data_IF_714544802373
#
_entry.id   IF_714544802373
#
_cell.length_a   1.000
_cell.length_b   1.000
_cell.length_c   1.000
_cell.angle_alpha   90.00
_cell.angle_beta   90.00
_cell.angle_gamma   90.00
#
_symmetry.space_group_name_H-M   'P 1'
#
loop_
_entity.id
_entity.type
_entity.pdbx_description
1 polymer ?
#
# COMPACT_ATOMS: atom_id res chain seq x y z
N UNK A 1 -5.93 7.71 12.24
CA UNK A 1 -4.73 6.89 11.89
C UNK A 1 -4.93 6.27 10.97
N UNK A 2 -4.59 5.78 10.41
CA UNK A 2 -4.79 4.27 9.09
C UNK A 2 -3.29 3.55 9.13
N UNK A 3 -3.86 2.29 8.25
CA UNK A 3 -2.41 1.63 8.42
C UNK A 3 -3.47 0.80 6.92
N UNK A 4 -2.28 0.38 5.80
CA UNK A 4 -2.58 -0.22 4.76
C UNK A 4 -2.30 -2.26 4.58
N UNK A 5 -2.66 -2.34 3.64
CA UNK A 5 -2.32 -4.04 2.96
C UNK A 5 -2.78 -5.37 4.28
N UNK A 6 -3.38 -4.63 5.54
CA UNK A 6 -3.92 -5.65 6.62
C UNK A 6 -2.45 -6.67 7.22
N UNK A 7 -1.44 -5.95 7.11
CA UNK A 7 -0.58 -6.90 8.01
C UNK A 7 -0.27 -7.31 9.41
N UNK A 8 0.15 -7.83 9.63
CA UNK A 8 0.23 -8.59 11.23
C UNK A 8 0.45 -7.67 12.39
N UNK A 9 1.16 -6.95 11.99
CA UNK A 9 2.05 -6.21 12.76
C UNK A 9 1.14 -4.88 13.64
N UNK A 10 -0.06 -4.77 12.59
CA UNK A 10 -1.04 -3.67 12.70
C UNK A 10 -1.39 -4.04 14.23
N UNK A 11 -1.96 -5.48 13.91
CA UNK A 11 -2.68 -6.06 15.41
C UNK A 11 -1.45 -6.05 16.20
N UNK A 12 -0.59 -6.73 15.87
CA UNK A 12 0.42 -7.32 17.17
C UNK A 12 1.12 -6.11 18.07
N UNK A 13 1.62 -5.10 17.22
CA UNK A 13 2.32 -3.60 17.65
C UNK A 13 1.18 -2.39 17.70
N UNK A 14 0.50 -1.82 16.44
CA UNK A 14 -0.01 -1.26 16.34
C UNK A 14 -1.08 -0.94 17.26
N UNK A 15 -2.00 -2.07 17.35
CA UNK A 15 -3.44 -1.77 18.30
C UNK A 15 -3.50 -1.76 19.65
N UNK A 16 -2.65 -2.56 20.48
CA UNK A 16 -2.34 -2.57 21.76
C UNK A 16 -1.89 -1.13 22.69
N UNK A 17 -1.18 -0.36 21.52
CA UNK A 17 -0.91 1.29 21.62
C UNK A 17 -2.03 2.06 21.61
N UNK A 18 -2.57 1.97 20.27
CA UNK A 18 -4.13 2.88 19.77
C UNK A 18 -5.06 2.14 20.86
N UNK A 19 -5.71 1.29 21.44
CA UNK A 19 -6.74 0.23 22.23
C UNK A 19 -6.08 1.26 23.58
N UNK A 20 -4.70 1.50 24.11
CA UNK A 20 -4.65 2.29 25.02
C UNK A 20 -4.69 3.87 25.46
N UNK A 21 -4.76 4.28 24.23
CA UNK A 21 -5.03 5.51 24.47
C UNK A 21 -6.43 5.85 23.38
N UNK A 22 -7.19 4.83 23.40
CA UNK A 22 -8.71 5.31 23.04
C UNK A 22 -8.55 5.76 21.33
N UNK A 23 -7.76 5.55 20.81
CA UNK A 23 -7.37 6.53 19.39
C UNK A 23 -7.94 5.34 18.13
N UNK A 24 -9.15 6.35 17.37
CA UNK A 24 -9.65 5.17 15.84
C UNK A 24 -8.43 5.51 15.33
N UNK A 25 -8.79 4.18 14.44
CA UNK A 25 -7.58 4.14 12.99
C UNK A 25 -8.74 3.14 11.97
N UNK A 26 -7.67 3.09 11.29
CA UNK A 26 -8.88 2.47 9.72
C UNK A 26 -7.66 1.52 9.29
N UNK A 27 -8.46 0.03 8.70
CA UNK A 27 -6.81 -0.65 8.37
C UNK A 27 -7.62 -0.62 6.88
N UNK A 28 -6.85 -0.27 6.03
CA UNK A 28 -7.36 -0.67 4.43
C UNK A 28 -6.84 -2.26 4.59
N UNK A 29 -7.71 -3.02 3.88
CA UNK A 29 -7.77 -4.31 3.76
C UNK A 29 -7.64 -4.58 2.43
N UNK A 30 -6.28 -5.69 1.42
CA UNK A 30 -6.44 -5.73 0.28
C UNK A 30 -6.64 -7.63 0.33
N UNK A 31 -8.26 -7.76 -0.01
CA UNK A 31 -9.11 -9.04 0.20
C UNK A 31 -8.19 -10.66 -0.43
N UNK A 32 -7.10 -10.27 -1.57
CA UNK A 32 -6.49 -11.04 -2.01
C UNK A 32 -5.25 -11.65 -1.38
N UNK A 33 -4.49 -11.04 -0.75
CA UNK A 33 -3.49 -10.95 0.86
C UNK A 33 -4.64 -12.44 1.89
N UNK A 34 -5.44 -12.00 2.46
CA UNK A 34 -6.51 -12.71 3.60
C UNK A 34 -6.97 -13.79 2.29
N UNK A 35 -6.89 -13.96 1.22
CA UNK A 35 -7.51 -15.13 0.47
C UNK A 35 -6.13 -16.00 0.16
N UNK A 36 -5.31 -15.38 0.24
CA UNK A 36 -4.09 -15.98 -0.61
C UNK A 36 -3.51 -15.80 -2.02
N UNK A 37 -3.95 -15.36 -2.87
CA UNK A 37 -4.40 -14.90 -3.89
C UNK A 37 -3.65 -14.02 -4.32
N UNK A 38 -3.25 -12.43 -3.58
CA UNK A 38 -2.39 -12.10 -4.07
C UNK A 38 -0.72 -11.98 -3.74
N UNK A 39 -0.11 -11.01 -4.07
CA UNK A 39 1.22 -11.34 -3.74
C UNK A 39 1.83 -10.08 -3.25
N UNK A 40 2.49 -10.19 -2.11
CA UNK A 40 3.73 -9.08 -1.33
C UNK A 40 4.96 -8.62 -1.97
N UNK A 41 4.46 -8.57 -3.73
CA UNK A 41 6.22 -8.53 -4.18
C UNK A 41 7.28 -7.56 -3.58
N UNK A 42 7.43 -6.95 -2.75
CA UNK A 42 8.35 -5.96 -2.28
C UNK A 42 8.77 -6.65 -1.03
N UNK A 43 8.06 -7.59 -0.87
CA UNK A 43 8.56 -8.17 0.44
C UNK A 43 9.67 -9.57 -0.08
N UNK A 44 8.91 -9.83 -1.15
CA UNK A 44 9.60 -11.14 -2.06
C UNK A 44 10.91 -10.54 -2.46
N UNK A 45 10.96 -8.99 -2.78
CA UNK A 45 11.80 -8.35 -3.84
C UNK A 45 13.30 -8.08 -2.51
N UNK A 46 12.81 -7.80 -1.33
CA UNK A 46 13.44 -7.91 -0.10
C UNK A 46 13.83 -9.25 0.23
N UNK A 47 13.59 -9.95 0.27
CA UNK A 47 13.80 -11.13 1.14
C UNK A 47 14.68 -12.10 -0.04
N UNK A 48 14.74 -12.24 -1.28
CA UNK A 48 15.62 -12.70 -2.73
C UNK A 48 16.94 -11.60 -2.34
N UNK A 49 16.78 -10.52 -1.94
CA UNK A 49 17.60 -9.41 -1.83
C UNK A 49 18.55 -10.13 -0.80
N UNK A 50 18.28 -10.04 0.05
CA UNK A 50 18.87 -10.84 1.96
C UNK A 50 19.32 -11.96 1.43
N UNK A 51 18.88 -13.13 0.95
CA UNK A 51 19.40 -14.66 0.67
C UNK A 51 20.26 -14.48 -0.48
N UNK A 52 19.93 -13.84 -1.67
CA UNK A 52 21.17 -13.72 -2.67
C UNK A 52 22.10 -13.01 -2.77
N UNK A 53 23.52 -13.76 -2.73
CA UNK A 53 24.48 -12.31 -2.98
C UNK A 53 24.67 -11.97 -4.16
N UNK A 54 24.29 -12.15 -5.43
CA UNK A 54 23.91 -11.41 -6.15
C UNK A 54 22.99 -11.65 -7.56
N UNK A 55 22.47 -10.48 -7.86
CA UNK A 55 20.95 -10.35 -8.77
C UNK A 55 21.86 -10.74 -10.13
N UNK A 56 20.50 -11.47 -10.59
CA UNK A 56 21.03 -11.26 -12.16
C UNK A 56 20.01 -12.10 -12.84
N UNK A 57 19.07 -10.41 -13.29
CA UNK A 57 18.06 -10.66 -14.18
C UNK A 57 17.91 -10.38 -15.85
N UNK A 58 17.10 -10.92 -16.82
CA UNK A 58 16.92 -10.55 -17.80
C UNK A 58 15.64 -9.86 -18.10
N UNK A 59 16.09 -8.69 -18.36
CA UNK A 59 14.21 -7.48 -18.19
C UNK A 59 15.20 -7.02 -19.83
N UNK A 60 13.01 -6.67 -20.43
CA UNK A 60 13.21 -6.22 -21.63
C UNK A 60 13.82 -4.79 -22.04
N UNK A 61 14.25 -4.24 -21.26
CA UNK A 61 15.11 -3.27 -21.32
C UNK A 61 16.91 -3.40 -21.00
N UNK A 62 16.78 -4.88 -20.89
CA UNK A 62 18.83 -5.28 -21.04
C UNK A 62 18.82 -6.05 -19.81
N UNK A 63 19.95 -6.28 -19.36
CA UNK A 63 20.07 -7.26 -18.48
C UNK A 63 20.29 -6.39 -16.76
N UNK A 64 20.09 -7.22 -15.90
CA UNK A 64 20.41 -6.27 -14.89
C UNK A 64 21.15 -7.28 -13.67
N UNK A 65 22.31 -6.73 -13.32
CA UNK A 65 22.87 -7.17 -12.32
C UNK A 65 23.24 -6.44 -11.35
N UNK A 66 23.34 -6.98 -10.07
CA UNK A 66 24.28 -6.08 -8.72
C UNK A 66 24.33 -7.37 -7.75
N UNK A 67 25.61 -6.59 -6.98
CA UNK A 67 26.68 -7.59 -5.89
C UNK A 67 25.24 -7.18 -4.75
N UNK A 68 25.17 -8.19 -3.96
CA UNK A 68 24.28 -8.24 -2.44
C UNK A 68 24.94 -8.52 -1.26
N UNK A 69 26.24 -8.94 -0.92
CA UNK A 69 27.13 -9.24 -0.05
C UNK A 69 26.98 -8.74 1.10
N UNK A 70 26.77 -7.42 0.98
CA UNK A 70 27.08 -6.25 2.03
C UNK A 70 25.81 -6.02 2.36
N UNK A 71 24.93 -5.33 3.41
CA UNK A 71 24.19 -4.32 3.58
C UNK A 71 24.08 -2.95 2.79
N UNK A 72 24.85 -2.64 2.63
CA UNK A 72 25.39 -2.02 1.73
C UNK A 72 25.35 -1.88 0.16
N UNK A 73 25.48 -3.28 -0.03
CA UNK A 73 25.14 -3.16 -1.15
C UNK A 73 23.52 -3.70 -1.79
N UNK A 74 23.02 -4.76 -0.45
CA UNK A 74 21.60 -4.97 -0.99
C UNK A 74 20.72 -3.67 -0.53
N UNK A 75 21.19 -2.97 0.08
CA UNK A 75 20.08 -1.60 -0.32
C UNK A 75 20.76 -0.98 -1.53
N UNK A 76 21.46 -0.94 -1.86
CA UNK A 76 21.86 -0.16 -3.46
C UNK A 76 20.88 -0.97 -4.36
N UNK A 77 20.80 -2.45 -4.22
CA UNK A 77 20.30 -3.49 -5.35
C UNK A 77 19.01 -3.17 -5.15
N UNK A 78 18.55 -3.07 -3.65
CA UNK A 78 16.75 -3.02 -3.66
C UNK A 78 16.44 -1.09 -4.42
N UNK A 79 17.05 -0.70 -3.91
CA UNK A 79 16.41 0.86 -4.63
C UNK A 79 16.58 0.82 -6.12
N UNK A 80 18.14 0.58 -6.47
CA UNK A 80 18.04 0.15 -8.58
C UNK A 80 16.98 -0.50 -9.07
N UNK A 81 16.79 -1.43 -8.25
CA UNK A 81 16.30 -2.90 -9.12
C UNK A 81 14.51 -2.19 -8.65
N UNK A 82 13.77 -1.86 -7.29
CA UNK A 82 13.04 -1.63 -6.96
C UNK A 82 12.11 -0.39 -8.07
N UNK A 83 13.26 0.93 -7.98
CA UNK A 83 12.71 1.36 -8.71
C UNK A 83 12.90 1.75 -10.31
N UNK A 84 13.43 0.88 -11.35
CA UNK A 84 13.72 0.43 -12.25
C UNK A 84 12.44 -0.89 -12.78
N UNK A 85 11.84 -1.29 -12.04
CA UNK A 85 10.58 -2.06 -11.92
C UNK A 85 9.61 -1.36 -11.62
N UNK A 86 9.04 -0.68 -11.12
CA UNK A 86 8.20 -0.19 -10.82
C UNK A 86 8.14 0.97 -11.86
N UNK A 87 9.16 1.38 -12.57
CA UNK A 87 8.93 2.76 -13.59
C UNK A 87 8.22 1.80 -15.10
N UNK A 88 8.35 0.81 -15.14
CA UNK A 88 8.01 0.03 -16.07
C UNK A 88 6.48 -1.10 -16.20
N UNK A 89 5.71 -1.71 -17.12
CA UNK A 89 4.46 -2.51 -17.13
C UNK A 89 5.14 -3.23 -15.39
N UNK A 90 3.60 -3.61 -14.93
CA UNK A 90 3.38 -4.24 -13.40
C UNK A 90 3.54 -5.48 -13.77
N UNK A 91 3.21 -6.20 -15.07
CA UNK A 91 2.96 -7.47 -15.37
C UNK A 91 5.24 -8.14 -15.44
N UNK A 92 5.99 -7.15 -16.16
CA UNK A 92 7.50 -7.41 -16.07
C UNK A 92 8.26 -7.33 -14.51
N UNK A 93 7.58 -6.41 -13.91
CA UNK A 93 7.64 -6.32 -12.44
C UNK A 93 7.61 -7.45 -11.49
N UNK A 94 6.42 -8.27 -11.46
CA UNK A 94 6.14 -9.57 -11.17
C UNK A 94 6.20 -10.25 -11.85
N UNK A 95 7.00 -10.81 -13.43
CA UNK A 95 7.56 -11.50 -13.70
C UNK A 95 9.05 -11.50 -12.69
N UNK A 96 9.57 -10.24 -13.51
CA UNK A 96 11.14 -10.37 -12.53
C UNK A 96 11.21 -10.61 -11.21
N UNK A 97 10.04 -10.55 -10.05
CA UNK A 97 10.11 -10.92 -8.70
C UNK A 97 9.71 -11.90 -8.45
N UNK A 98 8.79 -12.63 -9.48
CA UNK A 98 9.39 -14.54 -9.68
C UNK A 98 10.23 -15.25 -9.81
N UNK A 99 10.86 -14.63 -10.72
CA UNK A 99 12.02 -15.19 -11.49
C UNK A 99 13.83 -15.09 -9.95
N UNK A 100 13.13 -13.98 -9.37
CA UNK A 100 13.92 -13.78 -8.36
C UNK A 100 13.58 -14.88 -6.98
N UNK A 101 12.27 -14.92 -6.82
CA UNK A 101 12.20 -15.58 -5.59
C UNK A 101 11.93 -17.24 -5.79
N UNK A 102 11.91 -17.62 -6.66
CA UNK A 102 12.46 -18.81 -7.71
C UNK A 102 13.59 -19.00 -7.14
N UNK A 103 14.51 -18.09 -7.65
CA UNK A 103 15.86 -18.59 -7.45
C UNK A 103 16.61 -18.16 -5.91
N UNK A 104 15.55 -18.07 -5.02
CA UNK A 104 15.94 -17.47 -3.61
C UNK A 104 15.06 -18.55 -2.77
N UNK A 105 14.24 -19.80 -3.90
CA UNK A 105 13.65 -20.31 -2.72
C UNK A 105 12.53 -20.03 -2.00
N UNK A 106 12.03 -18.94 -2.00
CA UNK A 106 11.16 -18.02 -1.90
C UNK A 106 9.53 -18.70 -2.04
N UNK A 107 8.86 -18.87 -1.08
CA UNK A 107 7.67 -19.29 -1.28
C UNK A 107 6.52 -17.97 -1.09
N UNK A 108 5.78 -17.16 -2.15
CA UNK A 108 5.10 -16.17 -2.36
C UNK A 108 3.61 -16.28 -1.05
N UNK A 109 2.84 -17.55 -1.02
CA UNK A 109 2.12 -17.39 -0.59
C UNK A 109 2.23 -17.74 0.77
N UNK A 110 2.97 -18.60 1.10
CA UNK A 110 3.82 -18.65 2.85
C UNK A 110 3.95 -17.23 3.49
N UNK A 111 4.92 -16.49 2.51
CA UNK A 111 4.97 -15.38 2.84
C UNK A 111 4.01 -14.22 3.03
N UNK A 112 2.87 -14.87 2.29
CA UNK A 112 1.79 -13.82 2.54
C UNK A 112 1.12 -13.94 3.77
N UNK A 113 0.77 -15.29 3.93
CA UNK A 113 0.51 -16.34 5.08
C UNK A 113 1.05 -15.97 6.46
N UNK A 114 2.41 -15.43 6.49
CA UNK A 114 3.29 -14.94 7.55
C UNK A 114 2.73 -13.46 8.52
N UNK A 115 2.90 -12.95 7.13
CA UNK A 115 2.72 -11.39 6.81
C UNK A 115 1.48 -10.74 7.29
N UNK A 116 0.40 -11.60 6.73
CA UNK A 116 -0.72 -10.52 6.84
C UNK A 116 -2.33 -11.41 7.31
N UNK A 117 -2.70 -10.85 8.19
CA UNK A 117 -3.88 -11.21 8.81
C UNK A 117 -5.39 -11.78 8.26
N UNK A 118 -5.28 -13.36 8.74
CA UNK A 118 -6.58 -13.95 7.71
C UNK A 118 -7.85 -13.27 8.25
N UNK A 119 -8.86 -13.95 7.91
CA UNK A 119 -10.32 -13.82 7.66
C UNK A 119 -10.76 -13.74 9.21
N UNK A 120 -10.70 -14.85 9.76
CA UNK A 120 -11.02 -14.56 11.17
C UNK A 120 -10.53 -13.55 11.58
N UNK A 121 -9.25 -13.12 11.85
CA UNK A 121 -8.91 -11.89 12.48
C UNK A 121 -9.47 -10.83 12.21
N UNK A 122 -9.35 -10.54 11.02
CA UNK A 122 -9.98 -9.39 10.40
C UNK A 122 -11.64 -8.90 10.46
N UNK A 123 -12.41 -10.41 10.84
CA UNK A 123 -13.31 -10.20 11.21
C UNK A 123 -13.77 -9.94 12.76
N UNK A 124 -13.13 -10.28 13.55
CA UNK A 124 -12.75 -9.78 14.81
C UNK A 124 -12.82 -8.67 15.23
N UNK A 125 -11.73 -8.40 14.37
CA UNK A 125 -10.55 -6.57 14.55
C UNK A 125 -12.10 -5.95 13.89
N UNK A 126 -12.80 -6.25 13.11
CA UNK A 126 -13.79 -5.32 12.67
C UNK A 126 -14.74 -5.36 13.26
N UNK A 127 -14.83 -5.81 14.81
CA UNK A 127 -16.24 -5.58 15.74
C UNK A 127 -15.38 -4.90 16.72
N UNK A 128 -14.07 -4.68 16.79
CA UNK A 128 -13.89 -3.72 17.89
C UNK A 128 -14.23 -2.10 18.14
N UNK A 129 -14.36 -2.02 19.08
CA UNK A 129 -14.05 -0.45 19.22
C UNK A 129 -13.26 0.72 18.84
N UNK A 130 -13.94 1.70 17.99
CA UNK A 130 -12.63 2.94 17.37
C UNK A 130 -12.06 2.00 16.07
N UNK A 131 -12.34 0.41 15.80
CA UNK A 131 -11.35 0.38 14.66
C UNK A 131 -12.17 -0.11 12.83
N UNK A 132 -12.39 0.43 11.64
CA UNK A 132 -13.00 1.00 10.93
C UNK A 132 -11.73 0.14 9.84
N UNK A 133 -12.62 -0.69 9.28
CA UNK A 133 -12.07 -1.71 7.97
C UNK A 133 -11.95 -1.02 6.67
N UNK A 134 -11.59 -0.85 6.00
CA UNK A 134 -12.02 0.05 4.68
C UNK A 134 -11.00 -0.84 3.60
N UNK A 135 -10.97 -0.36 2.26
CA UNK A 135 -10.64 -1.51 0.98
C UNK A 135 -9.38 -0.99 0.87
N UNK A 136 -8.54 -1.84 -0.15
CA UNK A 136 -7.05 -1.27 -0.45
C UNK A 136 -7.15 -2.23 -1.95
N UNK A 137 -7.91 -2.52 -2.82
CA UNK A 137 -7.84 -2.94 -4.31
C UNK A 137 -7.86 -4.61 -3.41
N UNK A 138 -8.46 -5.43 -4.68
CA UNK A 138 -8.70 -6.82 -4.49
C UNK A 138 -7.41 -7.24 -4.50
N UNK A 139 -6.41 -7.09 -5.42
CA UNK A 139 -5.09 -7.41 -5.29
C UNK A 139 -3.72 -6.51 -5.51
N UNK A 140 -4.13 -5.18 -4.72
CA UNK A 140 -3.04 -4.69 -5.10
C UNK A 140 -2.17 -4.00 -5.72
N UNK A 141 -2.52 -3.87 -7.41
CA UNK A 141 -2.45 -3.59 -8.31
C UNK A 141 -2.10 -1.94 -8.39
N UNK A 142 -1.46 -1.31 -8.72
CA UNK A 142 -0.75 -0.01 -9.47
C UNK A 142 -1.76 0.54 -10.36
N UNK A 143 -3.05 0.87 -9.50
CA UNK A 143 -4.52 0.78 -10.55
C UNK A 143 -4.09 1.83 -11.95
N UNK A 144 -3.35 2.88 -11.92
CA UNK A 144 -3.09 3.83 -13.10
C UNK A 144 -2.52 3.29 -14.59
N UNK A 145 -1.47 1.98 -14.02
CA UNK A 145 -0.95 1.18 -15.27
C UNK A 145 -1.50 -0.16 -15.31
N UNK A 146 -3.03 0.05 -15.34
CA UNK A 146 -4.02 -1.13 -15.89
C UNK A 146 -5.12 0.18 -16.68
N UNK A 147 -6.03 -1.00 -17.57
CA UNK A 147 -6.93 -0.29 -18.33
C UNK A 147 -7.94 0.00 -17.50
N UNK A 148 -8.72 0.67 -18.04
CA UNK A 148 -10.30 1.29 -17.00
C UNK A 148 -10.94 0.19 -16.63
N UNK A 149 -11.50 -0.90 -17.09
CA UNK A 149 -11.95 -1.92 -16.70
C UNK A 149 -11.41 -2.76 -15.79
N UNK A 150 -10.33 -2.92 -15.49
CA UNK A 150 -9.44 -3.61 -14.76
C UNK A 150 -9.14 -2.86 -13.25
N UNK A 151 -9.07 -1.36 -13.54
CA UNK A 151 -9.39 -0.42 -12.47
C UNK A 151 -10.22 -0.56 -11.59
N UNK A 152 -11.69 -0.65 -12.52
CA UNK A 152 -12.99 -0.57 -11.81
C UNK A 152 -13.31 -2.04 -11.05
N UNK A 153 -12.64 -3.00 -11.62
CA UNK A 153 -13.16 -4.32 -11.02
C UNK A 153 -12.23 -4.48 -9.47
N UNK A 154 -10.88 -4.05 -9.85
CA UNK A 154 -9.97 -3.98 -8.66
C UNK A 154 -10.90 -3.07 -7.71
N UNK A 155 -11.45 -2.30 -8.03
CA UNK A 155 -11.93 -1.31 -6.62
C UNK A 155 -13.65 -1.70 -6.23
N UNK A 156 -14.11 -2.28 -6.82
CA UNK A 156 -15.76 -2.47 -7.01
C UNK A 156 -15.85 -4.11 -5.92
N UNK A 157 -14.95 -5.38 -6.54
CA UNK A 157 -14.71 -6.24 -6.36
C UNK A 157 -14.37 -6.29 -4.93
N UNK A 158 -13.06 -5.16 -4.52
CA UNK A 158 -12.38 -5.69 -3.36
C UNK A 158 -13.71 -4.94 -1.94
N UNK A 159 -14.10 -4.21 -1.80
CA UNK A 159 -15.52 -3.79 -1.88
C UNK A 159 -16.43 -4.88 -1.17
N UNK A 160 -16.95 -5.63 -2.42
CA UNK A 160 -17.87 -6.81 -2.40
C UNK A 160 -17.10 -7.60 -1.30
N UNK A 161 -15.93 -8.08 -1.74
CA UNK A 161 -15.59 -9.23 -1.10
C UNK A 161 -14.89 -8.98 0.40
N UNK A 162 -14.74 -7.77 0.79
CA UNK A 162 -14.87 -7.47 2.19
C UNK A 162 -16.50 -7.40 3.01
N UNK A 163 -17.46 -6.64 2.29
CA UNK A 163 -18.32 -6.60 2.92
C UNK A 163 -19.24 -7.55 3.09
N UNK A 164 -18.64 -9.25 2.03
CA UNK A 164 -19.52 -10.26 2.35
C UNK A 164 -18.64 -11.09 3.21
N UNK A 165 -17.06 -10.75 3.78
CA UNK A 165 -16.71 -11.56 4.55
C UNK A 165 -16.71 -10.41 5.92
N UNK A 166 -16.60 -9.66 6.26
CA UNK A 166 -17.20 -8.99 7.52
C UNK A 166 -18.89 -8.65 7.51
N UNK A 167 -19.50 -9.00 7.00
CA UNK A 167 -21.38 -8.67 7.12
C UNK A 167 -21.77 -7.41 7.33
N UNK A 168 -20.41 -6.20 7.37
CA UNK A 168 -21.07 -4.62 7.50
C UNK A 168 -20.21 -3.82 6.43
N UNK A 169 -20.85 -3.09 5.89
CA UNK A 169 -20.39 -1.87 5.00
C UNK A 169 -18.86 -1.81 5.02
N UNK A 170 -18.79 -1.41 3.61
CA UNK A 170 -17.39 -1.03 4.03
C UNK A 170 -17.14 0.23 3.08
N UNK A 171 -16.86 1.09 3.63
CA UNK A 171 -17.20 2.96 3.22
C UNK A 171 -16.19 3.84 2.73
N UNK A 172 -14.77 3.06 3.08
CA UNK A 172 -13.62 4.28 2.70
C UNK A 172 -12.41 3.14 1.94
N UNK A 173 -11.70 3.60 1.01
CA UNK A 173 -10.64 3.24 0.09
C UNK A 173 -9.41 3.52 0.22
N UNK A 174 -8.12 3.00 0.18
CA UNK A 174 -7.30 3.82 -0.35
C UNK A 174 -6.45 2.79 -1.48
N UNK A 175 -5.70 3.91 -2.03
CA UNK A 175 -5.49 3.17 -3.34
C UNK A 175 -3.87 2.58 -3.30
N UNK A 176 -3.40 1.61 -3.68
CA UNK A 176 -2.49 0.80 -3.54
C UNK A 176 -1.68 1.59 -3.57
N UNK A 177 -0.33 1.89 -3.15
CA UNK A 177 1.03 2.67 -3.43
C UNK A 177 0.42 4.16 -3.72
N UNK A 178 -0.69 4.48 -3.99
CA UNK A 178 -1.03 5.80 -3.88
C UNK A 178 -0.31 6.94 -4.39
N UNK A 179 0.54 7.06 -4.93
CA UNK A 179 1.23 8.39 -5.66
C UNK A 179 0.73 8.50 -6.84
N UNK A 180 0.82 9.79 -7.72
CA UNK A 180 -0.06 9.79 -8.93
C UNK A 180 0.75 9.14 -9.90
N UNK A 181 1.41 8.06 -9.74
CA UNK A 181 1.92 7.16 -11.26
C UNK A 181 1.07 6.14 -10.60
N UNK A 182 0.06 5.91 -9.50
CA UNK A 182 -0.51 4.89 -9.56
C UNK A 182 -1.88 4.82 -9.44
N UNK A 183 -2.48 6.26 -8.79
CA UNK A 183 -3.58 6.33 -8.65
C UNK A 183 -3.97 8.12 -9.43
N UNK A 184 -5.00 8.17 -10.33
CA UNK A 184 -5.81 9.61 -10.53
C UNK A 184 -7.02 10.24 -10.55
N UNK A 185 -6.79 10.74 -11.66
CA UNK A 185 -8.63 11.31 -11.55
C UNK A 185 -9.55 9.92 -11.96
N UNK A 186 -9.04 8.94 -13.07
CA UNK A 186 -9.85 7.97 -13.27
C UNK A 186 -10.17 6.66 -12.22
N UNK A 187 -8.96 6.94 -11.32
CA UNK A 187 -9.29 5.94 -10.30
C UNK A 187 -10.15 7.01 -9.43
N UNK A 188 -9.95 7.96 -9.06
CA UNK A 188 -11.24 8.14 -7.64
C UNK A 188 -12.32 8.85 -8.59
N UNK A 189 -12.80 8.77 -9.86
CA UNK A 189 -14.09 8.62 -10.19
C UNK A 189 -14.50 7.19 -10.23
N UNK A 190 -13.41 6.48 -10.41
CA UNK A 190 -14.16 4.41 -9.91
C UNK A 190 -14.54 4.42 -8.40
N UNK A 191 -13.58 4.90 -7.64
CA UNK A 191 -14.02 4.52 -6.19
C UNK A 191 -15.68 5.40 -5.97
N UNK A 192 -15.44 6.51 -6.30
CA UNK A 192 -17.16 7.14 -6.12
C UNK A 192 -17.76 6.16 -6.85
N UNK A 193 -17.91 5.80 -7.93
CA UNK A 193 -18.48 5.00 -8.61
C UNK A 193 -18.87 3.61 -7.77
N UNK A 194 -18.12 3.35 -7.10
CA UNK A 194 -18.00 2.07 -6.17
C UNK A 194 -18.70 2.33 -5.20
N UNK A 195 -19.43 3.32 -5.11
CA UNK A 195 -19.62 3.90 -3.68
C UNK A 195 -19.43 4.35 -2.32
N UNK A 196 -18.08 4.18 -2.63
CA UNK A 196 -17.13 4.62 -1.15
C UNK A 196 -17.13 5.73 -1.06
N UNK A 197 -17.51 6.53 0.14
CA UNK A 197 -17.77 8.04 0.85
C UNK A 197 -16.40 8.65 0.67
N UNK A 198 -15.12 7.96 0.76
CA UNK A 198 -14.20 8.64 0.80
C UNK A 198 -12.81 8.27 -0.05
N UNK A 199 -11.56 8.01 -0.29
CA UNK A 199 -10.67 7.37 -0.68
C UNK A 199 -9.50 8.19 -0.60
N UNK A 200 -8.52 7.79 -0.08
CA UNK A 200 -6.89 8.50 0.49
C UNK A 200 -5.92 7.69 -0.42
N UNK A 201 -5.45 8.90 -0.95
CA UNK A 201 -3.98 8.06 -1.37
C UNK A 201 -2.84 8.13 -0.81
N UNK A 202 -1.15 8.39 -1.10
CA UNK A 202 -0.34 8.75 -0.11
C UNK A 202 0.31 10.21 -1.09
N UNK A 203 -0.29 10.77 -1.16
CA UNK A 203 0.11 12.39 -1.30
C UNK A 203 0.31 12.86 -0.33
N UNK A 204 1.43 13.94 -0.24
CA UNK A 204 1.31 14.32 1.18
C UNK A 204 0.60 15.60 1.46
N UNK A 205 0.02 15.87 2.13
CA UNK A 205 -0.67 16.99 3.02
C UNK A 205 -1.37 16.49 3.66
N UNK A 206 -1.91 17.94 4.36
CA UNK A 206 -2.85 17.88 5.52
C UNK A 206 -4.76 18.22 4.80
N UNK A 207 -5.16 17.63 5.28
CA UNK A 207 -7.13 18.22 5.21
C UNK A 207 -7.13 19.52 5.19
N UNK A 208 -7.77 20.08 4.14
CA UNK A 208 -8.64 21.63 4.15
C UNK A 208 -9.93 21.75 4.07
N UNK A 209 -10.43 22.42 4.27
CA UNK A 209 -12.16 22.56 3.67
C UNK A 209 -12.57 22.60 2.32
N UNK A 210 -11.57 22.80 1.54
CA UNK A 210 -11.61 22.84 0.19
C UNK A 210 -11.53 21.02 -0.48
N UNK A 211 -11.40 20.06 0.89
CA UNK A 211 -11.10 18.99 0.38
C UNK A 211 -12.47 18.57 0.40
N UNK A 212 -13.46 18.73 0.43
CA UNK A 212 -14.96 18.44 1.12
C UNK A 212 -15.41 18.17 -0.66
N UNK A 213 -14.92 18.84 -1.32
CA UNK A 213 -15.11 18.39 -3.05
C UNK A 213 -14.14 17.23 -3.77
N UNK A 214 -13.46 16.54 -2.87
CA UNK A 214 -12.33 15.82 -3.64
C UNK A 214 -12.15 14.44 -2.28
N UNK A 215 -13.37 14.27 -1.77
CA UNK A 215 -13.26 12.82 -1.10
C UNK A 215 -12.54 11.79 -1.75
N UNK A 216 -12.56 12.06 -2.37
CA UNK A 216 -12.10 10.04 -3.42
C UNK A 216 -10.10 10.96 -3.43
N UNK A 217 -10.03 11.86 -3.03
CA UNK A 217 -8.22 12.39 -3.54
C UNK A 217 -7.88 12.73 -2.39
N UNK A 218 -8.08 12.07 -1.14
CA UNK A 218 -7.46 13.15 0.40
C UNK A 218 -6.19 12.86 0.40
N UNK A 219 -5.12 13.44 0.79
CA UNK A 219 -3.60 13.08 1.03
C UNK A 219 -3.53 12.69 2.92
N UNK A 220 -2.87 11.90 2.70
CA UNK A 220 -2.38 11.43 4.20
C UNK A 220 -0.33 11.83 4.39
N UNK A 221 -0.57 12.62 5.95
CA UNK A 221 0.64 12.86 6.16
C UNK A 221 1.20 10.96 6.89
N UNK A 222 2.43 10.98 5.81
CA UNK A 222 3.52 9.14 5.92
C UNK A 222 3.76 9.58 7.60
N UNK A 223 3.45 8.77 8.55
CA UNK A 223 4.84 8.27 9.53
C UNK A 223 5.31 6.95 9.42
N UNK A 224 6.74 7.03 9.21
CA UNK A 224 8.08 5.98 8.74
C UNK A 224 9.00 6.03 9.38
N UNK A 225 9.92 4.77 8.97
CA UNK A 225 11.20 4.30 9.56
C UNK A 225 12.19 5.56 9.83
N UNK A 226 11.18 6.67 8.72
CA UNK A 226 12.51 7.78 8.95
C UNK A 226 12.61 9.39 9.39
N UNK A 227 11.53 8.55 10.47
CA UNK A 227 10.75 10.02 10.71
C UNK A 227 10.53 9.67 12.11
N UNK A 228 11.23 8.88 12.94
CA UNK A 228 11.07 8.21 13.79
C UNK A 228 10.76 9.49 15.64
N UNK A 229 11.26 10.49 15.61
CA UNK A 229 11.59 11.41 16.43
C UNK A 229 10.21 12.52 16.53
N UNK A 230 10.14 12.78 17.93
CA UNK A 230 8.79 13.53 18.44
C UNK A 230 9.39 15.11 17.19
N UNK A 231 10.58 15.35 17.28
CA UNK A 231 10.28 17.12 16.25
C UNK A 231 10.15 16.79 14.86
N UNK A 232 10.64 15.43 14.20
CA UNK A 232 10.10 15.30 13.01
C UNK A 232 8.53 15.12 12.73
N UNK A 233 7.85 13.94 13.63
CA UNK A 233 6.87 14.72 13.49
C UNK A 233 5.68 15.54 13.82
N UNK A 234 6.48 16.66 15.04
CA UNK A 234 5.91 18.10 15.37
C UNK A 234 5.98 18.80 14.21
N UNK A 235 7.09 18.45 13.08
CA UNK A 235 7.31 19.31 11.79
C UNK A 235 5.95 18.74 10.71
N UNK A 236 6.28 17.26 10.89
CA UNK A 236 5.19 17.05 10.12
C UNK A 236 3.93 17.68 10.23
N UNK A 237 3.47 17.37 11.33
CA UNK A 237 2.07 17.88 11.66
C UNK A 237 1.40 19.47 11.81
N UNK A 238 3.29 20.28 11.55
CA UNK A 238 2.67 21.82 11.31
C UNK A 238 2.21 21.94 10.29
N UNK A 239 2.62 20.84 9.07
CA UNK A 239 2.02 21.41 7.61
C UNK A 239 3.10 21.80 7.04
N UNK A 240 3.95 22.70 7.38
CA UNK A 240 5.11 23.28 6.66
C UNK A 240 5.81 22.39 5.59
N UNK A 241 6.69 21.39 6.18
CA UNK A 241 6.74 20.86 4.95
C UNK A 241 6.40 20.46 3.46
N UNK A 242 5.06 20.40 3.50
CA UNK A 242 3.87 19.54 2.83
C UNK A 242 3.70 20.91 1.99
N UNK A 243 3.28 22.57 2.52
CA UNK A 243 3.25 23.36 2.13
C UNK A 243 4.30 23.79 1.36
N UNK A 244 5.66 23.67 1.48
CA UNK A 244 6.87 23.81 0.59
C UNK A 244 7.06 22.84 -0.22
N UNK A 245 6.27 21.67 -0.57
CA UNK A 245 6.77 20.57 -1.00
C UNK A 245 5.60 20.84 -1.95
N UNK A 246 4.18 21.12 -2.20
CA UNK A 246 3.07 21.40 -2.50
C UNK A 246 3.13 22.86 -3.34
N UNK A 247 4.17 23.78 -2.91
CA UNK A 247 4.17 24.88 -3.32
C UNK A 247 3.27 25.71 -3.25
N UNK A 248 2.45 25.79 -1.58
CA UNK A 248 1.61 26.42 -1.23
C UNK A 248 -0.28 25.80 -2.07
N UNK A 249 -0.22 24.85 -2.49
CA UNK A 249 -1.10 24.30 -3.00
C UNK A 249 -1.54 23.24 -1.61
N UNK A 250 -2.95 23.38 -1.74
CA UNK A 250 -3.58 22.63 -0.55
C UNK A 250 -4.28 21.46 -1.11
N UNK A 251 -4.49 21.55 -2.82
CA UNK A 251 -5.57 20.25 -3.05
C UNK A 251 -4.64 19.70 -4.16
N UNK A 252 -4.21 18.20 -3.88
CA UNK A 252 -4.03 17.71 -4.88
C UNK A 252 -4.77 16.39 -5.78
N UNK A 253 -5.35 17.16 -6.63
CA UNK A 253 -6.61 15.97 -6.87
C UNK A 253 -6.28 15.80 -8.30
N UNK A 254 -5.11 16.27 -9.13
CA UNK A 254 -5.21 16.10 -10.31
C UNK A 254 -4.73 14.72 -10.68
#
# INVERSE_FOLDING_TARGET
LTFDDGYRDNLEHAWPVLAKHGAPWTLFVTPGFADRTARLWWLELEEAIRVLPRLDLTLPDGRFTADARTDAEKSRAFAKLYWRLRKGPEAILLSAISDLARQAGIDPVALVERECLPWETLRALSGAPGVAIGAHSLTHPMLAKHDAETARREIAESKVRLEAELGRPVEHFAYPVGDPASAGPREFVAAREAGFLSAVTTRPGHLFPEHAGHLHALPRVSLNGLHQNEAALRALLSGLPFWLRNRGRRVDAT
#
